data_IF_983050677235
#
_entry.id   IF_983050677235
#
_cell.length_a   1.000
_cell.length_b   1.000
_cell.length_c   1.000
_cell.angle_alpha   90.00
_cell.angle_beta   90.00
_cell.angle_gamma   90.00
#
_symmetry.space_group_name_H-M   'P 1'
#
loop_
_entity.id
_entity.type
_entity.pdbx_description
1 polymer ?
#
# COMPACT_ATOMS: atom_id res chain seq x y z
N UNK A 1 9.00 -24.41 -10.08
CA UNK A 1 8.10 -23.66 -9.24
C UNK A 1 8.59 -22.53 -9.40
N UNK A 2 10.26 -22.30 -9.23
CA UNK A 2 11.13 -20.80 -9.10
C UNK A 2 10.83 -20.07 -10.18
N UNK A 3 11.12 -20.39 -11.54
CA UNK A 3 10.72 -19.52 -12.80
C UNK A 3 9.65 -19.57 -13.43
N UNK A 4 8.25 -20.05 -12.20
CA UNK A 4 7.06 -19.59 -12.31
C UNK A 4 6.90 -18.29 -11.54
N UNK A 5 7.33 -18.08 -10.72
CA UNK A 5 7.38 -17.07 -9.10
C UNK A 5 8.36 -15.75 -10.05
N UNK A 6 9.27 -15.74 -10.56
CA UNK A 6 10.06 -15.09 -10.99
C UNK A 6 9.24 -14.19 -11.99
N UNK A 7 8.82 -15.12 -13.01
CA UNK A 7 7.74 -14.21 -14.09
C UNK A 7 6.90 -13.75 -13.58
N UNK A 8 6.08 -14.19 -12.87
CA UNK A 8 5.18 -13.46 -12.14
C UNK A 8 5.73 -12.03 -11.53
N UNK A 9 6.95 -12.19 -10.65
CA UNK A 9 7.42 -11.19 -10.05
C UNK A 9 7.60 -9.93 -11.31
N UNK A 10 8.31 -10.52 -12.61
CA UNK A 10 8.18 -9.59 -13.20
C UNK A 10 7.17 -8.68 -13.71
N UNK A 11 6.27 -10.01 -14.24
CA UNK A 11 4.55 -9.16 -14.60
C UNK A 11 4.06 -8.02 -13.85
N UNK A 12 4.25 -8.28 -12.09
CA UNK A 12 3.54 -7.49 -11.15
C UNK A 12 4.53 -6.46 -11.58
N UNK A 13 5.93 -6.38 -11.45
CA UNK A 13 6.85 -5.10 -11.24
C UNK A 13 6.42 -4.00 -12.33
N UNK A 14 6.39 -4.95 -13.40
CA UNK A 14 6.41 -4.18 -14.78
C UNK A 14 4.67 -3.18 -15.33
N UNK A 15 3.53 -3.73 -14.38
CA UNK A 15 2.60 -3.07 -14.14
C UNK A 15 1.41 -4.07 -15.59
N UNK A 16 2.37 -5.27 -15.97
CA UNK A 16 1.80 -5.86 -16.74
C UNK A 16 0.64 -6.55 -17.19
N UNK A 17 -0.23 -6.32 -17.58
CA UNK A 17 -1.39 -7.59 -17.66
C UNK A 17 -0.92 -8.65 -17.61
N UNK A 18 -2.39 -9.23 -17.25
CA UNK A 18 -2.28 -10.70 -16.84
C UNK A 18 -1.90 -11.52 -18.50
N UNK A 19 -2.53 -10.84 -19.37
CA UNK A 19 -2.86 -11.30 -20.58
C UNK A 19 -1.77 -11.26 -21.53
N UNK A 20 -0.50 -11.08 -20.74
CA UNK A 20 1.00 -10.68 -21.15
C UNK A 20 1.49 -12.51 -21.66
N UNK A 21 0.87 -13.15 -20.31
CA UNK A 21 1.81 -14.72 -20.88
C UNK A 21 1.21 -15.03 -22.15
N UNK A 22 0.07 -14.63 -22.56
CA UNK A 22 -0.50 -15.18 -23.70
C UNK A 22 0.06 -14.41 -24.92
N UNK A 23 1.25 -13.60 -24.96
CA UNK A 23 1.50 -13.07 -26.13
C UNK A 23 2.41 -14.06 -26.99
N UNK A 24 2.23 -14.15 -28.25
CA UNK A 24 2.93 -14.87 -28.89
C UNK A 24 4.56 -15.05 -29.35
N UNK A 25 5.12 -13.76 -29.35
CA UNK A 25 6.39 -13.13 -29.47
C UNK A 25 7.06 -13.53 -27.48
N UNK A 26 6.35 -13.52 -26.53
CA UNK A 26 7.02 -14.58 -25.26
C UNK A 26 6.66 -15.74 -25.48
N UNK A 27 5.61 -16.43 -26.08
CA UNK A 27 5.83 -18.19 -26.32
C UNK A 27 7.03 -18.50 -27.44
N UNK A 28 7.21 -17.76 -28.47
CA UNK A 28 8.05 -17.96 -29.38
C UNK A 28 9.38 -17.84 -28.61
N UNK A 29 9.51 -16.93 -27.96
CA UNK A 29 10.56 -16.34 -27.24
C UNK A 29 11.16 -17.30 -26.53
N UNK A 30 10.50 -17.89 -25.12
CA UNK A 30 10.66 -19.28 -24.22
C UNK A 30 10.75 -20.38 -25.19
N UNK A 31 10.17 -20.53 -26.51
CA UNK A 31 10.80 -22.15 -27.02
C UNK A 31 11.69 -22.26 -27.84
N UNK A 32 12.17 -20.69 -28.01
CA UNK A 32 13.87 -20.79 -29.05
C UNK A 32 14.46 -20.44 -27.48
N UNK A 33 14.46 -20.01 -26.60
CA UNK A 33 15.29 -21.02 -25.57
C UNK A 33 15.36 -22.10 -24.72
N UNK A 34 14.65 -22.74 -25.70
CA UNK A 34 14.73 -24.27 -25.13
C UNK A 34 14.10 -25.43 -23.60
N UNK A 35 14.05 -23.99 -23.26
CA UNK A 35 13.88 -24.31 -21.32
C UNK A 35 12.68 -24.94 -21.04
N UNK A 36 11.79 -25.86 -22.11
CA UNK A 36 10.81 -26.68 -21.68
C UNK A 36 10.27 -26.52 -20.85
N UNK A 37 10.33 -24.82 -19.97
CA UNK A 37 9.31 -24.18 -19.18
C UNK A 37 7.65 -24.05 -19.63
N UNK A 38 6.72 -24.64 -19.13
CA UNK A 38 5.20 -24.05 -19.10
C UNK A 38 4.89 -22.99 -18.42
N UNK A 39 4.48 -21.60 -19.69
CA UNK A 39 3.86 -20.44 -18.61
C UNK A 39 2.68 -20.94 -17.67
N UNK A 40 2.73 -20.33 -16.36
CA UNK A 40 1.23 -20.08 -15.69
C UNK A 40 0.26 -19.81 -16.44
N UNK A 41 -0.24 -20.71 -16.38
CA UNK A 41 -2.19 -19.76 -16.52
C UNK A 41 -2.43 -18.89 -15.94
N UNK A 42 -3.62 -17.83 -16.72
CA UNK A 42 -3.63 -16.58 -16.35
C UNK A 42 -4.56 -16.98 -14.90
N UNK A 43 -4.96 -17.96 -14.60
CA UNK A 43 -5.62 -18.64 -13.50
C UNK A 43 -4.61 -18.65 -12.48
N UNK A 44 -3.74 -19.58 -12.47
CA UNK A 44 -2.06 -19.64 -11.33
C UNK A 44 -1.58 -18.14 -11.39
N UNK A 45 -1.60 -17.55 -12.31
CA UNK A 45 -1.47 -16.26 -12.12
C UNK A 45 -1.85 -15.16 -10.95
N UNK A 46 -3.41 -14.90 -11.41
CA UNK A 46 -4.15 -14.16 -10.53
C UNK A 46 -4.70 -14.67 -9.12
N UNK A 47 -4.11 -15.80 -9.04
CA UNK A 47 -4.33 -16.40 -7.49
C UNK A 47 -3.56 -17.39 -6.59
N UNK A 48 -2.80 -18.04 -7.00
CA UNK A 48 -1.45 -19.00 -6.97
C UNK A 48 -0.21 -17.73 -6.53
N UNK A 49 0.21 -17.56 -7.73
CA UNK A 49 1.45 -16.95 -7.57
C UNK A 49 1.10 -15.42 -7.26
N UNK A 50 0.27 -14.62 -7.11
CA UNK A 50 -0.85 -13.42 -6.55
C UNK A 50 -0.45 -13.54 -5.05
N UNK A 51 -0.75 -14.55 -4.77
CA UNK A 51 -1.09 -14.49 -3.30
C UNK A 51 0.56 -14.79 -2.82
N UNK A 52 1.43 -15.88 -3.21
CA UNK A 52 2.89 -15.73 -2.97
C UNK A 52 3.25 -14.70 -3.29
N UNK A 53 3.43 -14.16 -4.12
CA UNK A 53 4.52 -12.39 -4.65
C UNK A 53 3.30 -11.75 -3.27
N UNK A 54 2.54 -11.47 -3.26
CA UNK A 54 1.73 -10.76 -1.74
C UNK A 54 2.63 -11.33 -0.53
N UNK A 55 2.35 -12.51 -0.40
CA UNK A 55 2.39 -12.37 0.66
C UNK A 55 4.12 -12.54 1.61
N UNK A 56 5.02 -12.80 0.22
CA UNK A 56 6.37 -12.53 0.17
C UNK A 56 6.68 -10.93 0.88
N UNK A 57 6.12 -10.17 0.01
CA UNK A 57 5.87 -8.48 -0.29
C UNK A 57 4.98 -8.03 1.42
N UNK A 58 4.17 -8.34 2.07
CA UNK A 58 3.60 -8.22 3.60
C UNK A 58 4.56 -8.96 4.31
N UNK A 59 5.37 -9.75 4.08
CA UNK A 59 6.20 -10.11 5.16
C UNK A 59 7.60 -9.66 5.39
N UNK A 60 8.30 -9.01 3.83
CA UNK A 60 9.22 -8.01 3.47
C UNK A 60 9.05 -6.55 4.00
N UNK A 61 7.96 -6.04 4.00
CA UNK A 61 7.05 -4.70 4.50
C UNK A 61 7.28 -4.70 6.16
N UNK A 62 6.59 -6.41 6.97
CA UNK A 62 6.87 -6.53 8.22
C UNK A 62 7.98 -6.17 9.06
N UNK A 63 9.03 -6.83 8.00
CA UNK A 63 10.53 -7.00 8.46
C UNK A 63 11.23 -5.46 8.38
N UNK A 64 10.67 -4.68 7.61
CA UNK A 64 10.99 -3.21 7.48
C UNK A 64 10.28 -2.57 9.03
N UNK A 65 9.15 -2.58 9.42
CA UNK A 65 8.42 -2.22 9.90
C UNK A 65 9.02 -2.22 11.38
N UNK A 66 9.77 -3.39 11.58
CA UNK A 66 10.22 -4.35 12.91
C UNK A 66 11.80 -3.69 13.62
N UNK A 67 12.65 -3.60 12.25
CA UNK A 67 13.87 -2.59 11.73
C UNK A 67 13.77 -1.48 12.46
N UNK A 68 12.68 -0.78 11.93
CA UNK A 68 13.10 0.89 12.17
C UNK A 68 12.13 1.37 13.14
N UNK A 69 13.54 1.84 13.68
CA UNK A 69 12.76 2.79 15.12
C UNK A 69 11.61 3.44 14.96
N UNK A 70 11.96 4.24 13.96
CA UNK A 70 10.70 5.44 13.82
C UNK A 70 10.55 5.84 12.04
N UNK A 71 8.95 6.34 12.17
CA UNK A 71 8.19 6.06 10.61
C UNK A 71 7.28 7.14 10.72
N UNK A 72 6.94 7.73 9.73
CA UNK A 72 5.82 8.21 9.12
C UNK A 72 4.75 7.94 8.30
N UNK A 73 3.36 7.77 8.79
CA UNK A 73 2.17 7.36 7.68
C UNK A 73 1.73 8.60 7.17
N UNK A 74 1.45 8.26 5.69
CA UNK A 74 0.69 8.70 4.75
C UNK A 74 0.03 8.04 4.56
N UNK A 75 -1.05 9.41 4.08
CA UNK A 75 -2.72 9.01 4.12
C UNK A 75 -2.95 9.59 2.70
N UNK A 76 -3.24 9.23 1.72
CA UNK A 76 -3.60 9.76 0.32
C UNK A 76 -5.72 9.44 0.47
N UNK A 77 -6.58 9.96 0.48
CA UNK A 77 -7.91 10.10 0.32
C UNK A 77 -8.60 10.21 -1.34
N UNK A 78 -8.96 9.32 -1.33
CA UNK A 78 -9.68 9.58 -3.44
C UNK A 78 -11.02 8.79 -3.01
N UNK A 79 -11.70 9.49 -4.13
CA UNK A 79 -13.02 8.74 -4.54
C UNK A 79 -12.82 7.85 -5.83
N UNK A 80 -13.42 6.79 -5.74
CA UNK A 80 -13.52 5.77 -7.22
C UNK A 80 -14.53 6.13 -8.24
N UNK A 81 -14.33 5.50 -9.27
CA UNK A 81 -15.40 5.73 -9.98
C UNK A 81 -16.84 5.36 -9.75
N UNK A 82 -17.16 4.75 -8.80
CA UNK A 82 -18.55 4.40 -8.52
C UNK A 82 -18.85 5.39 -6.71
N UNK A 83 -18.13 6.41 -6.98
CA UNK A 83 -18.45 7.32 -6.08
C UNK A 83 -18.62 6.55 -4.16
N UNK A 84 -17.08 5.70 -4.32
CA UNK A 84 -16.62 5.00 -2.95
C UNK A 84 -15.72 5.63 -2.84
N UNK A 85 -15.48 6.23 -1.40
CA UNK A 85 -14.15 6.53 -1.04
C UNK A 85 -12.99 5.62 -0.05
N UNK A 86 -12.09 6.07 -0.86
CA UNK A 86 -10.89 5.18 -0.55
C UNK A 86 -9.41 5.97 0.32
N UNK A 87 -8.97 5.02 1.14
CA UNK A 87 -7.63 5.75 1.62
C UNK A 87 -7.02 5.06 1.28
N UNK A 88 -5.44 5.21 0.95
CA UNK A 88 -4.66 4.41 0.65
C UNK A 88 -3.01 4.51 1.93
N UNK A 89 -3.09 4.24 2.76
CA UNK A 89 -1.89 3.94 3.70
C UNK A 89 -0.81 3.31 3.75
N UNK A 90 0.55 5.23 3.24
CA UNK A 90 2.00 4.20 3.06
C UNK A 90 2.94 4.91 4.00
N UNK A 91 3.77 3.52 4.34
CA UNK A 91 4.45 4.04 5.35
C UNK A 91 6.06 4.33 5.00
N UNK A 92 6.34 5.83 5.27
CA UNK A 92 7.51 6.43 4.84
C UNK A 92 8.09 6.36 5.82
N UNK A 93 9.34 5.26 5.61
CA UNK A 93 10.69 5.11 5.71
C UNK A 93 11.68 5.72 5.07
N UNK A 94 13.22 5.51 4.99
CA UNK A 94 13.79 6.30 3.71
C UNK A 94 13.37 5.97 2.48
N UNK A 95 12.82 4.58 2.09
CA UNK A 95 11.70 4.54 0.96
C UNK A 95 10.68 3.95 1.30
N UNK A 96 9.24 4.85 0.56
CA UNK A 96 7.96 4.48 1.34
C UNK A 96 7.53 3.20 0.75
N UNK A 97 6.96 2.74 0.99
CA UNK A 97 6.12 1.24 1.28
C UNK A 97 4.89 1.32 1.25
N UNK A 98 3.98 1.00 0.56
CA UNK A 98 2.34 0.72 0.41
C UNK A 98 2.16 0.17 1.48
N UNK A 99 1.14 -0.03 2.71
CA UNK A 99 0.85 -0.38 3.62
C UNK A 99 -0.42 -1.89 3.00
N UNK A 100 -1.75 -0.60 3.36
CA UNK A 100 -3.08 -1.12 2.84
C UNK A 100 -4.06 0.22 2.55
N UNK A 101 -4.91 0.02 1.75
CA UNK A 101 -5.66 0.59 0.92
C UNK A 101 -7.67 0.20 1.90
N UNK A 102 -7.76 0.96 2.22
CA UNK A 102 -9.07 0.95 2.84
C UNK A 102 -10.47 1.51 2.15
N UNK A 103 -11.36 0.70 1.85
CA UNK A 103 -12.70 1.21 0.47
C UNK A 103 -14.05 1.36 1.34
N UNK A 104 -14.64 2.37 1.62
CA UNK A 104 -15.50 2.39 2.88
C UNK A 104 -17.26 2.15 2.07
N UNK A 105 -17.39 1.10 0.86
CA UNK A 105 -18.05 0.26 1.18
C UNK A 105 -19.91 1.07 0.90
N UNK A 106 -19.99 2.11 0.71
CA UNK A 106 -20.46 3.07 0.26
C UNK A 106 -20.85 4.23 1.38
N UNK A 107 -20.34 3.71 2.18
CA UNK A 107 -20.49 4.83 3.64
C UNK A 107 -19.66 6.42 3.59
N UNK A 108 -20.52 6.99 3.76
CA UNK A 108 -19.84 8.32 3.74
C UNK A 108 -18.41 8.71 4.11
N UNK A 109 -17.30 8.82 3.96
CA UNK A 109 -16.30 9.09 4.68
C UNK A 109 -16.04 10.45 5.69
N UNK A 110 -16.34 10.31 6.89
CA UNK A 110 -16.33 11.17 7.88
C UNK A 110 -14.98 11.33 8.34
N UNK A 111 -14.84 12.52 9.00
CA UNK A 111 -13.86 12.24 9.78
C UNK A 111 -13.42 11.62 11.10
N UNK A 112 -14.97 11.37 11.63
CA UNK A 112 -14.73 10.31 12.80
C UNK A 112 -14.25 9.17 11.73
N UNK A 113 -14.69 8.41 11.39
CA UNK A 113 -14.56 7.30 10.78
C UNK A 113 -13.08 6.87 10.10
N UNK A 114 -12.95 7.87 9.73
CA UNK A 114 -10.74 8.11 9.29
C UNK A 114 -10.59 8.09 10.05
N UNK A 115 -10.87 8.77 11.87
CA UNK A 115 -10.12 9.36 13.03
C UNK A 115 -9.96 7.44 13.89
N UNK A 116 -11.07 6.75 13.43
CA UNK A 116 -11.03 5.33 13.92
C UNK A 116 -10.25 4.31 12.81
N UNK A 117 -10.44 4.73 11.56
CA UNK A 117 -9.22 3.94 10.79
C UNK A 117 -7.61 4.02 11.22
N UNK A 118 -7.64 5.40 11.30
CA UNK A 118 -6.22 5.75 11.49
C UNK A 118 -5.57 5.45 12.76
N UNK A 119 -6.55 5.61 13.62
CA UNK A 119 -6.27 5.00 15.33
C UNK A 119 -5.81 3.58 15.38
N UNK A 120 -6.89 2.85 14.80
CA UNK A 120 -6.43 1.50 14.51
C UNK A 120 -5.12 1.24 14.43
N UNK A 121 -4.68 1.77 13.27
CA UNK A 121 -3.45 1.34 11.93
C UNK A 121 -2.35 2.22 13.40
N UNK A 122 -2.24 3.01 13.55
CA UNK A 122 -1.29 3.43 14.50
C UNK A 122 -1.14 2.30 15.79
N UNK A 123 -2.25 1.96 16.27
CA UNK A 123 -2.12 1.23 17.40
C UNK A 123 -1.37 -0.23 16.92
N UNK A 124 -2.22 -0.76 16.00
CA UNK A 124 -1.56 -1.81 14.94
C UNK A 124 0.17 -1.95 15.00
N UNK A 125 0.93 -0.92 14.50
CA UNK A 125 2.03 0.35 14.34
C UNK A 125 3.05 -0.37 15.17
N UNK A 126 2.27 0.69 16.25
CA UNK A 126 3.34 0.88 17.58
C UNK A 126 3.35 2.37 17.59
N UNK A 127 2.08 3.49 18.53
CA UNK A 127 2.20 4.52 18.80
C UNK A 127 3.79 5.07 18.96
N UNK A 128 4.24 4.35 19.31
CA UNK A 128 6.06 4.90 19.91
C UNK A 128 6.66 5.21 18.99
N UNK A 129 6.44 4.41 17.81
CA UNK A 129 7.23 4.36 16.43
C UNK A 129 6.68 5.46 15.55
N UNK A 130 5.59 5.79 15.94
CA UNK A 130 4.78 6.88 14.96
C UNK A 130 5.17 8.07 15.25
N UNK A 131 6.11 8.88 13.73
CA UNK A 131 7.01 10.34 14.11
C UNK A 131 5.77 11.38 13.81
N UNK A 132 5.47 10.96 12.85
CA UNK A 132 3.98 11.75 12.21
C UNK A 132 2.92 11.18 11.42
N UNK A 133 1.80 11.86 11.02
CA UNK A 133 0.92 11.27 10.35
C UNK A 133 0.54 12.75 9.06
N UNK A 134 1.01 11.82 7.54
CA UNK A 134 0.16 13.20 6.68
C UNK A 134 -0.73 13.24 6.09
N UNK A 135 -1.73 14.11 5.68
CA UNK A 135 -2.53 13.49 4.55
C UNK A 135 -2.91 15.02 3.49
N UNK A 136 -3.78 14.52 2.96
CA UNK A 136 -4.45 15.46 2.09
C UNK A 136 -4.61 16.48 2.64
N UNK A 137 -5.43 17.75 1.75
CA UNK A 137 -6.01 18.80 2.78
C UNK A 137 -7.17 18.42 2.80
N UNK A 138 -8.02 17.16 2.40
CA UNK A 138 -9.69 17.66 2.71
C UNK A 138 -10.10 17.59 3.88
N UNK A 139 -11.36 18.13 4.04
CA UNK A 139 -12.15 18.94 5.01
C UNK A 139 -11.91 17.38 5.92
N UNK A 140 -12.54 16.76 5.91
CA UNK A 140 -12.56 15.03 6.68
C UNK A 140 -11.28 14.31 7.78
N UNK A 141 -10.49 14.53 6.12
CA UNK A 141 -8.56 13.94 6.75
C UNK A 141 -8.34 14.98 7.72
N UNK A 142 -8.27 16.31 7.41
CA UNK A 142 -7.85 17.64 8.41
C UNK A 142 -8.40 17.26 9.54
N UNK A 143 -9.50 16.91 9.71
CA UNK A 143 -10.32 16.80 11.03
C UNK A 143 -10.57 15.39 11.77
N UNK A 144 -9.51 14.27 11.24
CA UNK A 144 -9.48 13.54 11.48
C UNK A 144 -7.88 13.22 12.14
N UNK A 145 -7.55 14.00 11.73
CA UNK A 145 -5.56 14.21 11.88
C UNK A 145 -5.80 14.95 12.81
N UNK A 146 -6.54 16.09 12.64
CA UNK A 146 -6.39 17.06 14.27
C UNK A 146 -6.81 15.99 15.39
N UNK A 147 -7.87 15.19 15.36
CA UNK A 147 -8.02 14.69 16.58
C UNK A 147 -7.41 13.68 17.01
N UNK A 148 -5.79 12.79 16.27
CA UNK A 148 -5.14 12.24 16.68
C UNK A 148 -4.34 12.84 17.59
N UNK A 149 -3.92 13.83 16.92
CA UNK A 149 -2.83 14.97 17.23
C UNK A 149 -3.11 15.45 19.10
N UNK A 150 -4.66 15.48 19.13
CA UNK A 150 -4.69 16.00 20.36
C UNK A 150 -4.53 14.97 22.01
N UNK A 151 -4.62 13.54 20.87
CA UNK A 151 -4.53 12.69 22.12
C UNK A 151 -3.26 11.93 22.58
N UNK A 152 -2.09 12.07 21.29
CA UNK A 152 -0.46 11.69 21.62
C UNK A 152 0.27 12.79 22.25
N UNK A 153 0.44 13.12 23.71
CA UNK A 153 1.08 13.86 23.81
C UNK A 153 2.78 13.57 23.82
N UNK A 154 2.72 12.67 23.55
CA UNK A 154 4.19 11.58 23.50
C UNK A 154 5.01 12.09 22.54
N UNK A 155 4.33 12.12 21.39
CA UNK A 155 4.73 12.54 19.58
C UNK A 155 5.37 13.60 19.65
N UNK A 156 6.56 14.07 20.55
CA UNK A 156 7.19 15.44 20.91
C UNK A 156 7.37 15.83 19.45
N UNK A 157 6.90 16.80 19.01
CA UNK A 157 6.80 17.55 17.41
C UNK A 157 6.55 17.22 16.28
N UNK A 158 5.24 16.08 16.37
CA UNK A 158 4.53 15.43 15.10
C UNK A 158 4.10 16.74 14.67
N UNK A 159 4.77 16.94 13.01
CA UNK A 159 4.63 18.25 12.15
C UNK A 159 3.47 17.28 11.15
N UNK A 160 2.21 17.26 11.53
CA UNK A 160 0.92 17.12 11.22
C UNK A 160 0.59 18.64 10.03
N UNK A 161 1.75 18.26 9.09
CA UNK A 161 1.41 19.30 7.81
C UNK A 161 0.49 18.92 6.83
N UNK A 162 -0.93 19.29 6.75
CA UNK A 162 -1.57 19.38 5.40
C UNK A 162 -0.14 20.32 3.94
N UNK A 163 -0.25 19.45 2.77
CA UNK A 163 0.20 20.18 2.19
C UNK A 163 0.44 21.68 1.54
N UNK A 164 -0.69 22.16 2.05
CA UNK A 164 -0.96 23.70 2.14
C UNK A 164 0.28 24.60 3.27
N UNK A 165 0.60 23.67 4.33
CA UNK A 165 1.80 24.43 5.09
C UNK A 165 2.95 24.16 4.72
N UNK A 166 3.17 23.45 3.48
CA UNK A 166 4.50 23.37 3.25
C UNK A 166 5.26 24.64 2.22
N UNK A 167 4.25 25.52 1.45
CA UNK A 167 4.38 26.32 0.58
C UNK A 167 4.47 27.69 0.78
N UNK A 168 4.63 27.77 2.54
CA UNK A 168 5.03 28.90 2.58
C UNK A 168 6.85 29.39 2.91
#
# INVERSE_FOLDING_TARGET
MQLKQLLAKFIFSSSSPFSAIENEYLKQFLQKIGSGFRLPSRRELSHSLLNNVFKEAKEYLRSKIVECDFFSILIDGWENVRHVSVINIILCFPLPMFYKSIEFGGQMMTGQLLYSEIKEVIEELGEDKVVAVVSDNGTNMVAAVKSITQISKNCWNTMFRTCSEFTN
#
